data_IF_605417287945
#
_entry.id   IF_605417287945
#
_cell.length_a   1.000
_cell.length_b   1.000
_cell.length_c   1.000
_cell.angle_alpha   90.00
_cell.angle_beta   90.00
_cell.angle_gamma   90.00
#
_symmetry.space_group_name_H-M   'P 1'
#
loop_
_entity.id
_entity.type
_entity.pdbx_description
1 polymer ?
#
# COMPACT_ATOMS: atom_id res chain seq x y z
N UNK A 1 -87.01 -43.65 -7.90
CA UNK A 1 -87.06 -43.61 -6.27
C UNK A 1 -85.87 -43.21 -5.42
N UNK A 2 -86.77 -42.08 -4.76
CA UNK A 2 -85.59 -41.33 -3.64
C UNK A 2 -85.05 -41.96 -2.86
N UNK A 3 -84.15 -42.47 -2.23
CA UNK A 3 -83.84 -42.73 -0.76
C UNK A 3 -82.70 -41.56 -0.32
N UNK A 4 -83.64 -41.09 1.00
CA UNK A 4 -83.09 -40.70 2.04
C UNK A 4 -81.81 -40.70 2.32
N UNK A 5 -81.06 -39.23 2.69
CA UNK A 5 -80.19 -38.72 3.42
C UNK A 5 -80.24 -40.08 4.79
N UNK A 6 -78.91 -40.09 5.41
CA UNK A 6 -78.24 -40.36 6.43
C UNK A 6 -77.51 -39.19 7.20
N UNK A 7 -77.77 -38.40 7.56
CA UNK A 7 -77.12 -37.26 8.43
C UNK A 7 -76.52 -38.14 9.77
N UNK A 8 -75.29 -38.49 9.69
CA UNK A 8 -74.58 -38.53 10.82
C UNK A 8 -74.40 -37.63 11.67
N UNK A 9 -75.21 -37.28 12.68
CA UNK A 9 -74.85 -36.24 13.54
C UNK A 9 -73.48 -36.72 14.42
N UNK A 10 -72.59 -35.43 14.32
CA UNK A 10 -71.22 -35.77 14.82
C UNK A 10 -71.56 -35.62 16.30
N UNK A 11 -71.21 -36.37 17.02
CA UNK A 11 -71.70 -37.06 18.35
C UNK A 11 -70.51 -35.86 18.89
N UNK A 12 -71.38 -34.96 19.97
CA UNK A 12 -70.50 -34.48 20.82
C UNK A 12 -69.41 -34.44 20.81
N UNK A 13 -68.64 -33.08 20.95
CA UNK A 13 -66.99 -33.54 21.11
C UNK A 13 -66.46 -34.28 22.30
N UNK A 14 -65.97 -35.52 21.95
CA UNK A 14 -65.09 -36.17 22.20
C UNK A 14 -63.84 -35.45 22.97
N UNK A 15 -63.69 -34.72 23.92
CA UNK A 15 -62.48 -34.40 24.66
C UNK A 15 -62.38 -35.28 25.40
N UNK A 16 -60.67 -35.75 24.09
CA UNK A 16 -60.04 -36.43 24.11
C UNK A 16 -58.60 -35.79 25.54
N UNK A 17 -58.68 -36.99 26.77
CA UNK A 17 -58.33 -36.35 27.70
C UNK A 17 -57.00 -36.63 27.35
N UNK A 18 -56.38 -35.66 27.56
CA UNK A 18 -54.68 -35.56 27.23
C UNK A 18 -54.17 -36.09 28.45
N UNK A 19 -54.41 -37.13 29.04
CA UNK A 19 -53.92 -37.54 30.25
C UNK A 19 -52.22 -37.31 30.38
N UNK A 20 -51.36 -37.07 29.31
CA UNK A 20 -50.09 -36.84 29.42
C UNK A 20 -49.57 -35.43 29.71
N UNK A 21 -50.71 -34.39 29.65
CA UNK A 21 -51.12 -33.04 30.00
C UNK A 21 -50.93 -32.79 31.31
N UNK A 22 -51.48 -33.77 31.90
CA UNK A 22 -51.63 -33.70 33.91
C UNK A 22 -50.66 -34.83 34.49
N UNK A 23 -49.66 -35.08 33.93
CA UNK A 23 -48.57 -36.18 34.15
C UNK A 23 -47.54 -34.79 34.88
N UNK A 24 -46.85 -34.69 35.89
CA UNK A 24 -46.07 -33.86 36.62
C UNK A 24 -44.70 -34.01 35.62
N UNK A 25 -44.42 -32.96 34.75
CA UNK A 25 -43.41 -32.92 33.52
C UNK A 25 -42.17 -33.52 34.54
N UNK A 26 -41.52 -34.37 34.01
CA UNK A 26 -40.32 -35.42 34.98
C UNK A 26 -39.01 -34.10 35.06
N UNK A 27 -38.23 -34.24 34.99
CA UNK A 27 -37.57 -33.22 36.20
C UNK A 27 -36.53 -33.62 34.28
N UNK A 28 -36.03 -34.48 33.11
CA UNK A 28 -35.54 -34.08 32.54
C UNK A 28 -36.30 -33.22 31.64
N UNK A 29 -37.57 -33.48 31.21
CA UNK A 29 -38.42 -32.33 30.57
C UNK A 29 -37.66 -30.86 30.49
N UNK A 30 -37.71 -30.32 32.07
CA UNK A 30 -37.83 -29.30 32.62
C UNK A 30 -36.48 -28.77 32.12
N UNK A 31 -35.26 -29.35 32.40
CA UNK A 31 -33.83 -29.05 32.33
C UNK A 31 -33.75 -28.98 30.72
N UNK A 32 -34.33 -30.15 29.90
CA UNK A 32 -34.42 -30.08 28.25
C UNK A 32 -34.68 -28.80 27.57
N UNK A 33 -35.98 -28.03 28.59
CA UNK A 33 -36.37 -26.85 27.66
C UNK A 33 -35.78 -25.93 28.16
N UNK A 34 -34.85 -25.77 29.29
CA UNK A 34 -34.34 -24.48 29.69
C UNK A 34 -32.45 -24.57 29.15
N UNK A 35 -31.87 -25.76 28.54
CA UNK A 35 -31.08 -26.08 27.90
C UNK A 35 -30.49 -25.02 26.65
N UNK A 36 -31.40 -25.35 25.66
CA UNK A 36 -31.94 -24.11 24.24
C UNK A 36 -31.28 -22.30 24.87
N UNK A 37 -32.36 -22.14 25.90
CA UNK A 37 -32.10 -20.78 25.80
C UNK A 37 -30.49 -20.57 26.60
N UNK A 38 -30.26 -21.43 27.49
CA UNK A 38 -29.32 -20.83 27.83
C UNK A 38 -28.21 -21.26 27.04
N UNK A 39 -28.06 -22.07 26.18
CA UNK A 39 -27.16 -22.30 25.44
C UNK A 39 -27.01 -20.67 24.48
N UNK A 40 -28.11 -20.11 24.14
CA UNK A 40 -28.51 -19.02 23.19
C UNK A 40 -27.63 -17.68 24.11
N UNK A 41 -28.07 -17.45 25.16
CA UNK A 41 -27.22 -16.88 26.45
C UNK A 41 -26.01 -17.13 26.56
N UNK A 42 -25.39 -18.39 26.98
CA UNK A 42 -24.00 -18.02 26.53
C UNK A 42 -23.13 -18.16 25.35
N UNK A 43 -23.90 -18.79 24.20
CA UNK A 43 -23.34 -18.07 22.86
C UNK A 43 -23.06 -16.45 22.90
N UNK A 44 -24.12 -15.76 23.26
CA UNK A 44 -24.49 -13.98 23.25
C UNK A 44 -23.18 -13.59 23.76
N UNK A 45 -23.18 -14.58 25.06
CA UNK A 45 -22.17 -13.72 26.32
C UNK A 45 -20.86 -13.95 25.72
N UNK A 46 -20.67 -15.04 24.92
CA UNK A 46 -19.16 -15.39 23.92
C UNK A 46 -18.74 -14.17 22.87
N UNK A 47 -19.79 -14.14 21.89
CA UNK A 47 -19.73 -13.22 21.19
C UNK A 47 -19.51 -11.64 21.67
N UNK A 48 -20.30 -11.14 22.57
CA UNK A 48 -20.48 -10.09 23.34
C UNK A 48 -18.77 -9.72 24.47
N UNK A 49 -18.68 -11.01 24.55
CA UNK A 49 -17.37 -11.02 25.60
C UNK A 49 -15.96 -10.79 24.39
N UNK A 50 -16.37 -11.85 23.21
CA UNK A 50 -15.09 -11.70 22.51
C UNK A 50 -14.90 -10.16 21.79
N UNK A 51 -16.32 -9.28 21.37
CA UNK A 51 -16.80 -8.65 20.83
C UNK A 51 -15.74 -7.37 21.63
N UNK A 52 -16.55 -7.46 22.91
CA UNK A 52 -15.62 -6.29 23.77
C UNK A 52 -14.48 -6.82 24.08
N UNK A 53 -13.62 -7.76 24.17
CA UNK A 53 -12.54 -7.92 24.86
C UNK A 53 -11.31 -7.64 23.25
N UNK A 54 -11.93 -8.05 22.10
CA UNK A 54 -11.37 -7.04 20.59
C UNK A 54 -11.30 -5.79 21.27
N UNK A 55 -12.24 -5.08 20.70
CA UNK A 55 -12.72 -3.56 21.36
C UNK A 55 -11.59 -2.91 22.20
N UNK A 56 -11.48 -3.40 23.51
CA UNK A 56 -10.60 -3.59 24.54
C UNK A 56 -8.89 -3.77 24.10
N UNK A 57 -8.91 -4.37 22.93
CA UNK A 57 -7.66 -4.72 23.25
C UNK A 57 -6.94 -3.44 21.84
N UNK A 58 -7.72 -2.83 21.71
CA UNK A 58 -7.30 -1.90 20.03
C UNK A 58 -6.68 -0.70 20.92
N UNK A 59 -5.67 -0.50 20.72
CA UNK A 59 -5.05 1.01 21.56
C UNK A 59 -5.58 2.13 21.10
N UNK A 60 -6.12 2.92 22.05
CA UNK A 60 -6.72 3.88 22.02
C UNK A 60 -5.88 5.66 22.12
N UNK A 61 -4.88 5.52 21.07
CA UNK A 61 -3.96 6.81 20.74
C UNK A 61 -4.35 7.60 20.55
N UNK A 62 -3.97 8.79 20.98
CA UNK A 62 -4.34 10.30 21.03
C UNK A 62 -3.41 10.80 20.05
N UNK A 63 -3.65 11.60 18.73
CA UNK A 63 -3.33 12.12 17.49
C UNK A 63 -3.23 13.20 17.92
N UNK A 64 -2.28 14.64 17.40
CA UNK A 64 -2.64 16.16 16.92
C UNK A 64 -2.22 16.04 16.09
N UNK A 65 -2.84 17.09 14.95
CA UNK A 65 -2.71 17.07 13.30
C UNK A 65 -1.57 18.43 13.35
N UNK A 66 -0.64 17.64 12.62
CA UNK A 66 0.77 18.67 12.62
C UNK A 66 0.74 19.41 11.18
N UNK A 67 -0.07 18.79 10.27
CA UNK A 67 0.01 19.07 8.57
C UNK A 67 -1.52 18.75 8.33
N UNK A 68 -2.34 19.77 7.44
CA UNK A 68 -3.18 19.19 6.52
C UNK A 68 -2.89 19.86 5.25
N UNK A 69 -3.38 19.13 4.05
CA UNK A 69 -3.20 20.09 2.38
C UNK A 69 -4.37 19.19 1.71
N UNK A 70 -5.41 20.22 1.49
CA UNK A 70 -6.34 20.26 0.64
C UNK A 70 -6.50 20.34 -0.71
N UNK A 71 -5.87 21.40 -1.19
CA UNK A 71 -5.11 21.95 -2.43
C UNK A 71 -5.85 22.94 -3.02
N UNK A 72 -6.89 23.30 -2.00
CA UNK A 72 -8.29 24.25 -2.22
C UNK A 72 -7.24 26.33 -2.27
N UNK A 73 -6.60 26.13 -1.36
CA UNK A 73 -5.95 27.33 -0.15
C UNK A 73 -5.00 28.04 -1.72
N UNK A 74 -4.85 27.74 -2.95
CA UNK A 74 -4.15 28.33 -3.93
C UNK A 74 -2.70 28.33 -4.04
N UNK A 75 -2.21 27.15 -3.01
CA UNK A 75 -0.50 26.93 -2.66
C UNK A 75 -0.19 26.32 -3.85
N UNK A 76 1.20 26.12 -4.09
CA UNK A 76 1.64 25.74 -5.30
C UNK A 76 2.12 24.85 -4.78
N UNK A 77 2.96 23.52 -5.67
CA UNK A 77 2.85 22.29 -5.23
C UNK A 77 4.79 22.16 -4.45
N UNK A 78 5.24 23.25 -4.89
CA UNK A 78 6.99 23.41 -4.20
C UNK A 78 6.79 23.75 -3.18
N UNK A 79 5.43 24.41 -2.67
CA UNK A 79 5.41 24.67 -1.45
C UNK A 79 5.38 23.56 -0.08
N UNK A 80 5.23 22.63 -0.92
CA UNK A 80 4.79 21.46 0.01
C UNK A 80 5.60 19.95 -0.16
N UNK A 81 5.79 20.12 -1.40
CA UNK A 81 6.62 18.87 -1.94
C UNK A 81 8.16 19.40 -2.42
N UNK A 82 8.74 18.82 -2.56
CA UNK A 82 9.91 18.91 -3.98
C UNK A 82 9.88 17.88 -4.86
N UNK A 83 10.38 17.73 -5.95
CA UNK A 83 10.24 17.10 -7.51
C UNK A 83 11.64 15.99 -7.41
N UNK A 84 11.67 14.80 -7.48
CA UNK A 84 12.53 14.19 -7.55
C UNK A 84 12.39 14.24 -9.21
N UNK A 85 13.66 14.56 -9.69
CA UNK A 85 13.59 14.58 -11.18
C UNK A 85 14.85 13.24 -11.48
N UNK A 86 14.33 12.51 -12.75
CA UNK A 86 15.40 11.48 -12.97
C UNK A 86 14.83 10.64 -13.86
N UNK A 87 15.62 9.90 -14.64
CA UNK A 87 15.67 9.20 -15.34
C UNK A 87 16.05 7.15 -15.35
N UNK A 88 16.42 7.32 -14.47
CA UNK A 88 17.34 5.99 -13.60
C UNK A 88 16.31 4.85 -13.48
N UNK A 89 15.12 4.91 -12.95
CA UNK A 89 14.11 4.07 -12.67
C UNK A 89 14.00 4.01 -11.10
N UNK A 90 14.90 4.92 -10.33
CA UNK A 90 15.09 4.77 -9.24
C UNK A 90 15.19 3.70 -8.30
N UNK A 91 15.86 2.75 -8.92
CA UNK A 91 16.21 1.30 -8.33
C UNK A 91 15.66 0.40 -8.50
N UNK A 92 14.15 0.23 -9.46
CA UNK A 92 13.20 -0.23 -9.47
C UNK A 92 13.54 -1.01 -11.46
N UNK A 93 13.90 -0.16 -12.09
CA UNK A 93 14.10 -0.60 -13.54
C UNK A 93 13.33 -0.13 -14.14
N UNK A 94 12.19 0.85 -13.62
CA UNK A 94 11.19 1.41 -14.26
C UNK A 94 11.37 2.44 -15.76
N UNK A 95 10.38 2.49 -16.54
CA UNK A 95 10.25 3.15 -17.67
C UNK A 95 9.91 4.36 -18.10
N UNK A 96 9.68 5.60 -16.72
CA UNK A 96 9.33 6.94 -16.88
C UNK A 96 10.60 7.95 -16.65
N UNK A 97 10.50 9.00 -17.57
CA UNK A 97 10.85 10.11 -16.32
C UNK A 97 10.46 10.61 -15.81
N UNK A 98 10.94 11.37 -14.55
CA UNK A 98 10.18 11.65 -13.41
C UNK A 98 10.70 13.32 -13.78
N UNK A 99 9.54 13.99 -13.84
CA UNK A 99 9.97 15.73 -14.11
C UNK A 99 9.20 16.70 -13.50
N UNK A 100 9.09 17.98 -13.27
CA UNK A 100 8.66 18.70 -12.57
C UNK A 100 7.21 19.66 -13.85
N UNK A 101 7.17 18.74 -14.46
CA UNK A 101 6.17 19.91 -15.80
C UNK A 101 5.00 19.63 -15.43
N UNK A 102 4.20 20.83 -15.76
CA UNK A 102 2.80 21.05 -15.39
C UNK A 102 2.05 19.75 -16.52
N UNK A 103 2.39 19.19 -17.01
CA UNK A 103 1.50 17.95 -17.75
C UNK A 103 1.90 16.67 -16.84
N UNK A 104 2.61 16.55 -15.85
CA UNK A 104 2.97 15.29 -15.25
C UNK A 104 2.51 15.72 -13.67
N UNK A 105 2.71 17.16 -12.77
CA UNK A 105 2.20 17.29 -11.92
C UNK A 105 1.03 18.39 -12.10
N UNK A 106 -0.07 18.74 -11.41
CA UNK A 106 -0.63 19.89 -11.59
C UNK A 106 -1.48 20.25 -10.38
N UNK A 107 -2.11 21.01 -9.68
CA UNK A 107 -3.12 21.67 -9.07
C UNK A 107 -4.28 21.42 -9.84
N UNK A 108 -5.51 20.93 -9.78
CA UNK A 108 -7.10 21.31 -11.04
C UNK A 108 -7.84 20.62 -9.50
N UNK A 109 -9.15 22.18 -9.92
CA UNK A 109 -10.71 21.32 -8.83
C UNK A 109 -10.58 21.28 -7.33
N UNK A 110 -9.42 21.58 -6.42
CA UNK A 110 -8.80 21.64 -5.39
C UNK A 110 -8.40 20.16 -4.86
N UNK A 111 -7.71 19.49 -5.89
CA UNK A 111 -6.93 18.16 -6.06
C UNK A 111 -5.50 18.04 -6.80
N UNK A 112 -4.66 17.51 -5.86
CA UNK A 112 -3.45 17.55 -6.86
C UNK A 112 -3.58 16.37 -7.87
N UNK A 113 -2.72 16.38 -8.94
CA UNK A 113 -2.84 15.23 -9.84
C UNK A 113 -1.43 14.93 -9.81
N UNK A 114 -1.25 13.51 -10.41
CA UNK A 114 -0.15 12.99 -10.99
C UNK A 114 -0.44 12.18 -11.97
N UNK A 115 0.55 12.70 -13.17
CA UNK A 115 0.16 11.60 -14.72
C UNK A 115 0.17 11.78 -16.00
N UNK A 116 1.35 10.36 -15.93
CA UNK A 116 1.80 10.21 -16.67
C UNK A 116 1.56 10.43 -18.43
N UNK A 117 2.67 10.85 -19.28
CA UNK A 117 2.05 11.26 -20.65
C UNK A 117 3.43 10.45 -21.50
N UNK A 118 2.93 10.24 -22.44
CA UNK A 118 3.92 9.98 -23.48
C UNK A 118 5.18 10.87 -23.84
N UNK A 119 6.31 10.54 -24.00
CA UNK A 119 7.03 11.47 -23.78
C UNK A 119 7.60 11.80 -25.60
N UNK A 120 7.59 12.98 -25.66
CA UNK A 120 6.87 13.88 -27.06
C UNK A 120 8.32 14.26 -27.40
N UNK A 121 9.24 14.85 -26.41
CA UNK A 121 10.54 15.53 -26.83
C UNK A 121 11.68 15.22 -25.45
N UNK A 122 13.10 14.39 -25.69
CA UNK A 122 13.90 14.81 -27.01
C UNK A 122 12.84 13.80 -28.01
N UNK A 123 12.77 13.22 -29.20
CA UNK A 123 12.23 12.45 -30.73
C UNK A 123 13.32 11.04 -29.42
N UNK A 124 12.43 9.81 -30.15
CA UNK A 124 13.04 8.51 -30.30
C UNK A 124 13.74 8.38 -31.81
N UNK A 125 14.66 9.31 -31.54
CA UNK A 125 15.89 8.74 -32.48
C UNK A 125 17.35 8.86 -32.43
N UNK A 126 17.95 8.24 -33.15
CA UNK A 126 19.70 7.57 -33.18
C UNK A 126 20.39 8.97 -32.79
N UNK A 127 21.13 9.29 -32.01
CA UNK A 127 21.88 10.26 -31.20
C UNK A 127 21.10 11.61 -30.54
N UNK A 128 19.45 11.10 -30.36
CA UNK A 128 19.13 11.94 -29.26
C UNK A 128 19.37 11.37 -27.85
N UNK A 129 19.65 12.38 -27.19
CA UNK A 129 20.09 12.66 -25.86
C UNK A 129 18.83 13.35 -24.66
N UNK A 130 19.07 13.33 -23.51
CA UNK A 130 18.77 13.93 -22.18
C UNK A 130 19.82 13.99 -21.09
N UNK A 131 19.94 15.04 -20.93
CA UNK A 131 20.94 15.81 -19.94
C UNK A 131 20.69 16.29 -18.95
N UNK A 132 20.38 16.17 -17.79
CA UNK A 132 19.62 17.00 -16.58
C UNK A 132 20.33 17.02 -15.89
N UNK A 133 21.55 16.95 -15.62
CA UNK A 133 22.69 17.27 -15.42
C UNK A 133 23.22 18.95 -15.72
N UNK A 134 23.28 18.64 -16.97
CA UNK A 134 23.70 19.82 -17.65
C UNK A 134 22.79 20.84 -17.64
N UNK A 135 21.30 20.42 -17.54
CA UNK A 135 20.45 21.62 -17.05
C UNK A 135 20.06 22.00 -15.50
N UNK A 136 20.87 21.80 -14.69
CA UNK A 136 21.08 21.97 -13.30
C UNK A 136 19.45 21.29 -12.49
N UNK A 137 18.61 19.97 -13.69
CA UNK A 137 17.29 19.34 -12.47
C UNK A 137 17.41 18.44 -12.64
N UNK A 138 18.43 17.49 -12.59
CA UNK A 138 18.77 15.97 -12.17
C UNK A 138 18.78 16.11 -10.65
N UNK A 139 17.53 15.88 -9.73
CA UNK A 139 17.66 15.83 -8.04
C UNK A 139 18.11 14.46 -7.68
N UNK A 140 18.41 13.57 -8.71
CA UNK A 140 18.84 12.11 -7.46
C UNK A 140 20.15 12.15 -7.34
N UNK A 141 20.76 11.70 -6.11
CA UNK A 141 21.83 12.18 -5.47
C UNK A 141 23.22 11.32 -5.77
N UNK A 142 22.80 10.10 -6.13
CA UNK A 142 23.54 8.69 -6.09
C UNK A 142 24.55 8.64 -7.49
N UNK A 143 23.60 8.73 -8.51
CA UNK A 143 24.22 8.74 -9.35
C UNK A 143 24.07 9.32 -10.96
N UNK A 144 25.23 9.59 -11.55
CA UNK A 144 24.96 10.46 -12.85
C UNK A 144 24.35 9.50 -14.11
N UNK A 145 24.33 8.22 -13.76
CA UNK A 145 23.33 7.43 -14.70
C UNK A 145 21.78 7.65 -14.51
N UNK A 146 21.40 8.37 -13.28
CA UNK A 146 20.29 8.44 -13.27
C UNK A 146 19.88 9.96 -13.50
N UNK A 147 20.81 10.81 -14.22
CA UNK A 147 20.62 11.69 -14.76
C UNK A 147 20.50 12.24 -16.48
N UNK A 148 21.00 11.37 -16.71
CA UNK A 148 21.13 10.96 -18.36
C UNK A 148 20.69 9.87 -19.03
N UNK A 149 19.99 9.82 -19.95
CA UNK A 149 19.32 9.01 -21.32
C UNK A 149 20.00 9.50 -22.43
N UNK A 150 20.48 8.11 -23.37
CA UNK A 150 20.38 8.51 -24.96
C UNK A 150 19.58 7.60 -25.48
N UNK A 151 19.30 7.99 -27.08
CA UNK A 151 18.94 6.55 -27.38
C UNK A 151 19.88 6.20 -28.98
N UNK A 152 20.35 5.11 -28.68
CA UNK A 152 20.92 4.58 -29.72
C UNK A 152 20.73 2.97 -30.31
N UNK A 153 20.65 2.93 -31.52
CA UNK A 153 19.88 2.24 -32.26
C UNK A 153 20.81 0.93 -31.83
N UNK A 154 21.79 0.93 -32.03
CA UNK A 154 23.00 -0.20 -32.00
C UNK A 154 22.52 -1.12 -30.45
N UNK A 155 22.66 -0.48 -29.57
CA UNK A 155 22.63 -1.01 -27.96
C UNK A 155 21.45 -1.02 -27.38
N UNK A 156 20.07 -0.73 -28.46
CA UNK A 156 18.91 -0.34 -28.27
C UNK A 156 18.19 0.35 -27.39
N UNK A 157 19.04 1.12 -26.95
CA UNK A 157 18.72 2.30 -25.86
C UNK A 157 17.78 3.51 -26.08
N UNK A 158 16.80 3.68 -25.25
CA UNK A 158 15.94 4.61 -25.84
C UNK A 158 15.87 5.60 -25.01
N UNK A 159 15.26 6.55 -25.20
CA UNK A 159 14.82 7.77 -23.80
C UNK A 159 13.76 7.48 -23.35
N UNK A 160 13.50 7.44 -22.34
CA UNK A 160 12.04 7.13 -21.22
C UNK A 160 11.11 7.23 -21.73
N UNK A 161 10.40 6.38 -22.32
CA UNK A 161 9.37 6.83 -23.49
C UNK A 161 8.33 7.46 -22.97
N UNK A 162 7.92 7.75 -21.86
CA UNK A 162 6.62 7.81 -20.38
C UNK A 162 7.60 9.10 -19.94
N UNK A 163 6.79 10.53 -19.40
CA UNK A 163 7.03 10.94 -18.00
C UNK A 163 6.38 10.83 -16.66
N UNK A 164 6.11 10.97 -15.78
CA UNK A 164 5.57 11.17 -15.11
C UNK A 164 6.22 11.91 -13.67
N UNK A 165 5.50 11.98 -12.75
CA UNK A 165 6.09 12.75 -11.56
C UNK A 165 6.29 12.15 -10.07
N UNK A 166 7.03 12.40 -9.40
CA UNK A 166 7.63 11.86 -8.34
C UNK A 166 7.70 13.40 -7.36
N UNK A 167 6.80 13.24 -6.37
CA UNK A 167 7.17 14.49 -5.29
C UNK A 167 7.10 13.39 -3.94
N UNK A 168 8.29 14.54 -2.90
CA UNK A 168 8.43 14.34 -1.76
C UNK A 168 8.16 15.09 -0.69
N UNK A 169 7.94 14.91 0.35
CA UNK A 169 7.67 16.18 1.33
C UNK A 169 9.18 16.16 2.13
N UNK A 170 10.04 15.61 1.57
CA UNK A 170 11.13 15.54 2.45
C UNK A 170 11.86 17.24 2.93
N UNK A 171 12.05 16.79 4.22
CA UNK A 171 12.47 18.61 5.13
C UNK A 171 11.08 19.56 4.59
N UNK A 172 10.21 19.42 4.25
CA UNK A 172 8.92 20.02 4.58
C UNK A 172 7.94 19.45 5.25
N UNK A 173 7.79 18.59 4.98
CA UNK A 173 6.52 17.40 6.30
C UNK A 173 7.72 16.36 6.31
N UNK A 174 7.99 16.08 7.16
CA UNK A 174 8.22 15.24 8.08
C UNK A 174 7.95 14.73 9.38
N UNK A 175 7.32 12.85 9.79
CA UNK A 175 6.69 12.28 10.68
C UNK A 175 7.60 11.50 11.14
N UNK A 176 8.05 11.24 12.47
CA UNK A 176 7.86 10.26 13.48
C UNK A 176 7.02 10.23 14.53
N UNK A 177 6.30 8.71 14.02
CA UNK A 177 5.14 8.22 14.80
C UNK A 177 3.68 9.25 14.64
N UNK A 178 2.87 8.43 14.64
CA UNK A 178 1.64 9.22 14.28
C UNK A 178 0.84 8.32 13.41
N UNK A 179 -0.61 9.32 13.01
CA UNK A 179 -1.10 8.68 11.82
C UNK A 179 -1.34 9.96 10.73
N UNK A 180 -1.10 9.01 9.24
CA UNK A 180 -0.94 9.78 8.11
C UNK A 180 -1.99 9.08 7.24
N UNK A 181 -3.45 10.10 6.51
CA UNK A 181 -4.12 10.21 5.60
C UNK A 181 -4.14 10.59 4.76
N UNK A 182 -4.23 9.59 3.73
CA UNK A 182 -3.90 10.37 2.04
C UNK A 182 -5.32 9.75 1.41
N UNK A 183 -6.16 10.60 0.95
CA UNK A 183 -7.27 10.75 0.22
C UNK A 183 -7.19 10.58 -1.33
N UNK A 184 -6.91 9.69 -1.81
CA UNK A 184 -6.67 9.28 -3.48
C UNK A 184 -7.44 8.61 -3.74
N UNK A 185 -7.51 8.60 -5.55
CA UNK A 185 -8.05 7.61 -6.47
C UNK A 185 -6.84 7.55 -6.75
N UNK A 186 -7.04 6.14 -7.51
CA UNK A 186 -5.52 5.83 -8.30
C UNK A 186 -5.73 5.65 -9.75
N UNK A 187 -4.75 5.55 -10.28
CA UNK A 187 -4.75 5.63 -11.89
C UNK A 187 -5.14 4.68 -12.19
N UNK A 188 -6.05 4.28 -13.13
CA UNK A 188 -5.82 3.25 -14.39
C UNK A 188 -4.96 2.82 -15.28
N UNK A 189 -5.01 1.68 -15.74
CA UNK A 189 -4.05 1.26 -17.17
C UNK A 189 -2.83 0.59 -17.18
N UNK A 190 -3.16 -0.29 -18.07
CA UNK A 190 -1.79 -1.22 -17.96
C UNK A 190 -0.50 -0.73 -18.08
N UNK A 191 0.55 -1.22 -17.30
CA UNK A 191 2.10 -0.93 -17.13
C UNK A 191 1.70 0.10 -16.16
N UNK A 192 0.89 0.54 -15.45
CA UNK A 192 0.94 1.58 -14.30
C UNK A 192 0.85 1.14 -12.83
N UNK A 193 1.93 1.54 -11.80
CA UNK A 193 2.26 1.09 -10.69
C UNK A 193 2.00 2.36 -10.23
N UNK A 194 1.04 2.87 -9.56
CA UNK A 194 0.79 3.93 -8.53
C UNK A 194 1.60 3.66 -7.02
N UNK A 195 2.04 4.30 -6.20
CA UNK A 195 2.86 4.42 -5.02
C UNK A 195 2.64 5.57 -3.99
N UNK A 196 1.71 5.28 -2.62
CA UNK A 196 1.72 5.98 -1.40
C UNK A 196 2.66 5.49 -0.98
N UNK A 197 4.17 5.99 -0.12
CA UNK A 197 4.67 5.16 0.39
C UNK A 197 6.01 6.97 1.19
N UNK A 198 6.80 5.93 1.93
CA UNK A 198 7.93 6.46 2.84
C UNK A 198 9.00 6.48 2.88
N UNK A 199 10.00 7.33 2.71
CA UNK A 199 11.44 7.12 3.08
C UNK A 199 11.75 7.91 4.47
N UNK A 200 12.81 7.58 4.97
CA UNK A 200 13.52 7.88 5.70
C UNK A 200 14.00 9.69 5.40
N UNK A 201 14.13 10.45 6.47
CA UNK A 201 14.75 12.09 6.23
C UNK A 201 15.92 12.16 5.76
N UNK A 202 16.45 11.15 6.87
CA UNK A 202 17.97 11.09 7.14
C UNK A 202 17.94 9.83 6.97
N UNK A 203 19.14 8.93 6.27
CA UNK A 203 19.59 7.70 6.42
C UNK A 203 20.65 7.74 7.59
N UNK A 204 20.04 7.24 8.92
CA UNK A 204 20.25 7.52 10.13
C UNK A 204 21.49 5.95 10.35
N UNK A 205 20.79 4.82 9.88
CA UNK A 205 21.55 3.43 9.95
C UNK A 205 22.16 3.02 8.47
N UNK A 206 22.47 3.92 7.93
CA UNK A 206 23.28 3.82 6.70
C UNK A 206 22.15 3.56 4.99
N UNK A 207 22.59 3.41 4.06
CA UNK A 207 21.71 3.12 3.29
C UNK A 207 20.85 2.08 3.00
N UNK A 208 19.62 2.76 2.21
CA UNK A 208 18.31 1.90 1.82
C UNK A 208 19.15 0.13 1.60
N UNK A 209 18.41 -0.62 2.56
CA UNK A 209 17.04 -1.15 2.65
C UNK A 209 16.94 -0.29 5.19
N UNK A 210 18.47 -0.43 5.11
CA UNK A 210 18.91 -0.51 6.66
C UNK A 210 18.10 0.64 6.99
N UNK A 211 18.24 2.02 6.60
CA UNK A 211 17.24 3.17 7.46
C UNK A 211 15.56 2.93 7.17
N UNK A 212 15.30 1.75 6.29
CA UNK A 212 13.78 1.92 6.44
C UNK A 212 13.28 2.26 5.38
N UNK A 213 12.44 1.60 4.88
CA UNK A 213 10.65 2.17 3.66
C UNK A 213 9.68 1.59 4.34
N UNK A 214 8.22 2.33 4.45
CA UNK A 214 6.90 2.54 4.81
C UNK A 214 6.15 2.42 2.83
N UNK A 215 5.71 1.16 2.60
CA UNK A 215 4.86 1.57 1.47
C UNK A 215 3.24 1.33 2.29
N UNK A 216 2.85 2.46 2.04
CA UNK A 216 1.28 2.19 2.49
C UNK A 216 0.44 1.94 1.56
N UNK A 217 0.56 2.14 0.43
CA UNK A 217 -0.01 1.57 -1.04
C UNK A 217 1.28 1.62 -2.38
N UNK A 218 1.33 0.13 -2.87
CA UNK A 218 1.49 0.02 -3.91
C UNK A 218 0.40 -0.89 -4.66
N UNK A 219 -0.09 -0.88 -5.74
CA UNK A 219 -1.14 -1.14 -6.66
C UNK A 219 -0.42 -1.04 -8.46
N UNK A 220 -1.93 -1.81 -9.00
CA UNK A 220 -1.68 -1.90 -10.29
C UNK A 220 -2.53 -0.86 -11.01
N UNK A 221 -2.56 -0.65 -11.96
CA UNK A 221 -3.58 0.30 -12.93
C UNK A 221 -4.04 -0.88 -13.56
N UNK A 222 -4.34 -1.68 -14.53
CA UNK A 222 -4.71 -2.65 -15.09
C UNK A 222 -6.23 -3.17 -14.61
N UNK A 223 -6.94 -3.80 -16.13
CA UNK A 223 -8.51 -3.85 -15.12
C UNK A 223 -8.43 -5.76 -14.52
N UNK A 224 -8.96 -5.65 -13.56
CA UNK A 224 -8.47 -6.88 -12.80
C UNK A 224 -9.60 -7.91 -13.47
N UNK A 225 -10.49 -7.55 -14.87
CA UNK A 225 -10.97 -8.70 -15.71
C UNK A 225 -10.08 -8.99 -16.63
N UNK A 226 -9.07 -8.34 -16.65
CA UNK A 226 -7.91 -8.59 -18.25
C UNK A 226 -7.46 -10.19 -17.46
N UNK A 227 -7.14 -11.10 -18.40
CA UNK A 227 -6.06 -12.04 -18.47
C UNK A 227 -4.45 -11.52 -17.42
N UNK A 228 -4.74 -10.49 -17.14
CA UNK A 228 -3.54 -9.86 -17.12
C UNK A 228 -2.81 -10.27 -15.17
N UNK A 229 -2.08 -11.19 -14.94
CA UNK A 229 -1.43 -11.22 -13.57
C UNK A 229 -2.90 -11.77 -12.65
N UNK A 230 -2.69 -12.01 -10.92
CA UNK A 230 -3.53 -11.99 -10.17
C UNK A 230 -3.64 -11.05 -9.44
N UNK A 231 -3.25 -9.48 -9.59
CA UNK A 231 -3.20 -8.27 -8.89
C UNK A 231 -3.62 -7.05 -9.73
N UNK A 232 -4.54 -6.67 -10.08
CA UNK A 232 -4.78 -6.00 -10.60
C UNK A 232 -5.13 -4.28 -9.55
N UNK A 233 -6.14 -3.49 -10.51
CA UNK A 233 -6.02 -2.37 -9.98
C UNK A 233 -7.25 -2.51 -8.33
N UNK A 234 -7.61 -3.70 -8.59
CA UNK A 234 -8.32 -3.87 -7.44
C UNK A 234 -7.53 -4.78 -6.19
N UNK A 235 -6.66 -4.67 -6.17
CA UNK A 235 -5.90 -5.31 -5.15
C UNK A 235 -4.75 -4.05 -4.55
N UNK A 236 -4.13 -3.74 -3.54
CA UNK A 236 -3.39 -3.08 -2.74
C UNK A 236 -2.09 -3.51 -2.07
N UNK A 237 -1.10 -3.53 -1.82
CA UNK A 237 -0.32 -4.02 -1.29
C UNK A 237 0.63 -3.21 -0.20
N UNK A 238 0.46 -3.55 1.06
CA UNK A 238 0.86 -2.47 2.25
C UNK A 238 2.27 -3.37 2.13
N UNK A 239 3.38 -2.73 2.52
CA UNK A 239 4.69 -3.36 2.91
C UNK A 239 5.45 -2.17 3.57
N UNK A 240 6.93 -2.78 4.78
CA UNK A 240 7.74 -2.43 5.05
C UNK A 240 9.07 -3.05 4.64
N UNK A 241 10.33 -2.15 4.49
CA UNK A 241 11.47 -2.55 3.75
C UNK A 241 12.70 -2.60 5.41
N UNK A 242 13.69 -3.45 5.22
CA UNK A 242 14.51 -3.11 6.26
C UNK A 242 15.73 -4.42 6.05
N UNK A 243 16.64 -4.42 6.12
CA UNK A 243 18.08 -5.59 6.12
C UNK A 243 19.04 -4.86 6.76
N UNK A 244 19.99 -5.63 7.32
CA UNK A 244 20.43 -4.82 8.30
C UNK A 244 22.50 -4.37 6.94
N UNK A 245 21.89 -5.33 5.62
CA UNK A 245 22.86 -5.01 4.77
C UNK A 245 21.51 -4.84 3.47
N UNK A 246 22.56 -3.65 2.47
CA UNK A 246 22.10 -3.51 1.13
C UNK A 246 22.32 -4.60 0.38
N UNK A 247 20.83 -5.18 0.38
CA UNK A 247 20.93 -6.34 -0.45
C UNK A 247 19.07 -6.40 -0.38
N UNK A 248 18.90 -5.89 -1.77
CA UNK A 248 17.27 -5.69 -2.36
C UNK A 248 16.41 -7.26 -1.88
N UNK A 249 17.23 -8.37 -1.77
CA UNK A 249 16.20 -9.97 -1.84
C UNK A 249 15.80 -10.35 -0.41
N UNK A 250 17.01 -9.67 0.35
CA UNK A 250 16.89 -9.70 1.86
C UNK A 250 15.84 -8.21 2.61
N UNK A 251 15.25 -7.43 1.66
CA UNK A 251 14.69 -5.92 1.71
C UNK A 251 13.57 -6.05 2.36
N UNK A 252 12.51 -7.33 2.07
CA UNK A 252 11.40 -7.87 2.51
C UNK A 252 11.41 -9.12 3.52
N UNK A 253 11.24 -9.23 4.56
CA UNK A 253 10.70 -10.89 5.10
C UNK A 253 9.51 -10.95 4.75
N UNK A 254 9.19 -12.53 4.89
CA UNK A 254 8.04 -12.78 4.69
C UNK A 254 6.41 -12.35 5.43
N UNK A 255 6.84 -11.77 6.62
CA UNK A 255 6.03 -11.06 6.59
C UNK A 255 5.59 -9.39 7.12
N UNK A 256 6.64 -8.71 5.94
CA UNK A 256 7.19 -7.65 5.85
C UNK A 256 5.98 -6.96 4.74
N UNK A 257 5.60 -7.94 3.84
CA UNK A 257 4.26 -7.26 3.19
C UNK A 257 3.09 -8.25 2.70
N UNK A 258 1.60 -7.42 2.95
CA UNK A 258 0.60 -8.09 2.56
C UNK A 258 -0.12 -7.59 1.04
N UNK A 259 -0.93 -8.35 0.50
CA UNK A 259 -1.41 -7.77 -0.65
C UNK A 259 -3.12 -8.35 -0.32
N UNK A 260 -3.70 -7.01 -0.03
CA UNK A 260 -5.62 -7.08 0.02
C UNK A 260 -5.87 -7.08 -1.15
N UNK A 261 -6.99 -7.95 -1.76
CA UNK A 261 -7.85 -7.58 -3.15
C UNK A 261 -9.77 -7.41 -2.44
N UNK A 262 -9.85 -7.21 -3.45
CA UNK A 262 -11.35 -6.33 -3.30
C UNK A 262 -11.72 -7.32 -5.09
N UNK A 263 -12.79 -8.12 -4.85
CA UNK A 263 -13.37 -8.64 -6.35
C UNK A 263 -14.09 -8.11 -6.53
N UNK A 264 -15.00 -6.90 -6.59
CA UNK A 264 -16.18 -6.03 -6.55
C UNK A 264 -15.75 -4.98 -7.12
N UNK A 265 -14.53 -4.38 -6.17
CA UNK A 265 -14.50 -2.86 -6.52
C UNK A 265 -12.98 -2.69 -6.75
N UNK A 266 -12.44 -1.58 -7.45
CA UNK A 266 -11.46 -1.33 -8.51
C UNK A 266 -11.12 0.33 -7.52
N UNK A 267 -9.62 0.52 -6.94
CA UNK A 267 -9.23 1.08 -6.69
C UNK A 267 -9.10 2.51 -7.32
N UNK A 268 -9.70 2.31 -8.75
CA UNK A 268 -9.84 3.32 -9.88
C UNK A 268 -10.66 3.97 -10.14
N UNK A 269 -11.81 3.48 -9.50
CA UNK A 269 -13.54 3.97 -9.65
C UNK A 269 -13.64 4.80 -8.41
N UNK A 270 -13.22 5.44 -7.03
CA UNK A 270 -13.63 6.16 -6.40
C UNK A 270 -12.44 6.75 -5.08
N UNK A 271 -12.53 7.72 -4.79
CA UNK A 271 -11.69 8.01 -3.81
C UNK A 271 -11.64 7.25 -2.18
N UNK A 272 -10.67 6.84 -2.03
CA UNK A 272 -10.16 5.98 -0.73
C UNK A 272 -9.38 7.13 0.17
N UNK A 273 -9.55 6.61 1.30
CA UNK A 273 -8.56 6.71 2.45
C UNK A 273 -7.68 5.83 2.49
N UNK A 274 -6.55 6.21 2.37
CA UNK A 274 -5.25 5.14 2.27
C UNK A 274 -4.89 5.99 4.06
N UNK A 275 -4.60 5.02 5.03
CA UNK A 275 -4.15 5.41 6.36
C UNK A 275 -2.97 5.04 6.75
N UNK A 276 -2.30 4.88 7.80
CA UNK A 276 -1.05 4.89 8.54
C UNK A 276 -1.27 4.93 10.31
N UNK A 277 -1.65 4.03 10.80
CA UNK A 277 -1.28 4.39 12.23
C UNK A 277 0.29 3.94 12.34
N UNK A 278 1.34 4.39 12.98
CA UNK A 278 2.73 4.13 13.04
C UNK A 278 3.21 4.68 14.70
N UNK A 279 3.54 3.92 15.41
CA UNK A 279 4.02 3.31 16.88
C UNK A 279 5.17 3.12 16.86
N UNK A 280 5.88 3.70 18.50
CA UNK A 280 6.66 2.37 18.61
C UNK A 280 6.37 1.15 18.55
N UNK A 281 5.54 0.39 18.84
CA UNK A 281 5.28 -0.99 18.91
C UNK A 281 4.62 -1.90 17.51
N UNK A 282 4.65 -0.94 16.61
CA UNK A 282 3.94 -1.67 15.12
C UNK A 282 3.42 -0.34 14.33
N UNK A 283 3.60 -0.56 12.84
CA UNK A 283 2.42 0.02 11.86
C UNK A 283 1.39 -0.76 11.38
N UNK A 284 0.42 -0.23 11.18
CA UNK A 284 -0.83 -0.68 10.73
C UNK A 284 -1.36 0.30 9.55
N UNK A 285 -1.60 -0.12 8.26
CA UNK A 285 -1.90 0.76 7.11
C UNK A 285 -3.52 -0.04 7.52
N UNK A 286 -4.34 1.03 7.10
CA UNK A 286 -6.16 0.53 6.57
C UNK A 286 -6.13 1.52 5.14
N UNK A 287 -7.42 1.12 4.74
CA UNK A 287 -8.69 1.35 3.79
C UNK A 287 -9.86 1.73 4.37
N UNK A 288 -9.91 3.33 3.70
CA UNK A 288 -11.28 4.36 4.48
C UNK A 288 -11.25 3.81 5.91
N UNK A 289 -11.46 3.12 6.73
CA UNK A 289 -11.28 2.95 8.49
C UNK A 289 -10.30 2.25 8.94
N UNK A 290 -9.86 2.84 10.00
CA UNK A 290 -8.75 1.81 10.99
C UNK A 290 -9.54 0.38 11.24
N UNK A 291 -10.31 0.22 11.00
CA UNK A 291 -11.27 -1.46 11.38
C UNK A 291 -10.58 -1.62 9.91
N UNK A 292 -10.83 -1.63 8.76
CA UNK A 292 -9.97 -2.41 7.47
C UNK A 292 -8.82 -2.32 7.26
N UNK A 293 -8.34 -3.44 7.88
CA UNK A 293 -6.70 -3.34 8.18
C UNK A 293 -6.08 -4.04 7.13
N UNK A 294 -5.01 -3.43 6.19
CA UNK A 294 -4.27 -4.01 4.78
C UNK A 294 -3.49 -4.60 5.37
N UNK A 295 -2.85 -4.22 6.07
CA UNK A 295 -1.35 -4.35 6.81
C UNK A 295 -1.04 -4.21 8.05
N UNK A 296 -0.39 -5.18 8.89
CA UNK A 296 0.07 -5.09 9.90
C UNK A 296 1.43 -5.80 10.70
N UNK A 297 2.40 -4.88 11.02
CA UNK A 297 3.27 -5.42 11.39
C UNK A 297 3.74 -5.08 13.20
N UNK A 298 4.07 -5.66 14.28
CA UNK A 298 4.94 -5.69 15.36
C UNK A 298 6.07 -5.57 15.60
N UNK A 299 6.65 -4.70 16.54
CA UNK A 299 7.89 -4.48 16.88
C UNK A 299 8.08 -5.02 17.76
N UNK A 300 7.38 -6.16 18.02
CA UNK A 300 8.03 -6.72 19.83
C UNK A 300 9.31 -7.29 20.25
N UNK A 301 9.90 -8.10 19.24
CA UNK A 301 11.37 -8.61 19.78
C UNK A 301 12.08 -8.47 18.93
N UNK A 302 11.93 -6.61 18.67
CA UNK A 302 12.94 -6.00 18.22
C UNK A 302 13.91 -6.35 16.42
N UNK A 303 14.29 -5.20 15.78
CA UNK A 303 14.40 -5.09 14.00
C UNK A 303 15.12 -6.25 13.66
N UNK A 304 16.01 -7.30 14.61
CA UNK A 304 16.57 -8.58 14.09
C UNK A 304 15.60 -9.35 14.11
N UNK A 305 15.05 -9.72 14.76
CA UNK A 305 14.52 -10.98 15.29
C UNK A 305 12.93 -10.83 14.60
N UNK A 306 12.13 -9.53 14.57
CA UNK A 306 11.24 -9.47 13.63
C UNK A 306 11.42 -9.26 12.46
N UNK A 307 12.10 -9.16 11.80
CA UNK A 307 12.71 -9.29 10.44
C UNK A 307 12.88 -10.43 9.88
N UNK A 308 13.50 -11.45 10.91
CA UNK A 308 13.79 -12.80 11.24
C UNK A 308 14.91 -13.54 10.20
N UNK A 309 15.99 -12.05 10.73
CA UNK A 309 17.59 -12.50 9.63
C UNK A 309 18.39 -13.14 10.11
N UNK A 310 19.37 -13.64 9.16
CA UNK A 310 20.26 -14.66 9.33
C UNK A 310 21.09 -13.79 10.04
N UNK A 311 21.91 -14.42 11.50
CA UNK A 311 22.93 -14.04 11.82
C UNK A 311 24.32 -13.42 11.34
N UNK A 312 24.23 -14.89 10.62
CA UNK A 312 25.83 -15.15 9.81
C UNK A 312 25.28 -14.92 8.17
N UNK A 313 26.67 -14.64 7.11
CA UNK A 313 26.14 -14.80 5.94
C UNK A 313 26.50 -15.64 5.59
N UNK A 314 26.76 -15.90 3.72
CA UNK A 314 26.83 -17.25 3.45
C UNK A 314 28.30 -17.88 3.39
N UNK A 315 29.62 -16.66 4.02
CA UNK A 315 30.31 -17.16 4.44
C UNK A 315 31.13 -17.36 5.51
N UNK A 316 30.04 -17.45 6.62
CA UNK A 316 30.33 -17.39 7.76
C UNK A 316 30.57 -16.10 9.05
N UNK A 317 30.86 -15.47 8.54
CA UNK A 317 30.82 -13.73 8.69
C UNK A 317 29.60 -13.56 9.58
N UNK A 318 29.57 -13.18 11.01
CA UNK A 318 28.48 -12.05 11.35
C UNK A 318 28.15 -11.13 10.46
N UNK A 319 26.69 -11.25 10.37
CA UNK A 319 26.33 -9.91 9.82
C UNK A 319 25.82 -8.94 10.99
N UNK A 320 26.75 -7.37 10.78
CA UNK A 320 26.74 -6.84 11.30
C UNK A 320 25.34 -5.83 11.88
N UNK A 321 24.76 -5.64 12.64
CA UNK A 321 23.26 -5.09 12.89
C UNK A 321 23.26 -3.59 13.03
N UNK A 322 22.73 -2.87 12.00
CA UNK A 322 23.24 -1.42 12.19
C UNK A 322 21.92 -0.40 13.47
N UNK A 323 21.41 -1.60 13.51
CA UNK A 323 20.24 -0.91 14.86
C UNK A 323 20.59 -1.08 15.87
N UNK A 324 21.96 -1.31 16.32
CA UNK A 324 22.41 -1.71 17.78
C UNK A 324 22.62 -0.44 18.48
N UNK A 325 22.50 0.66 18.31
CA UNK A 325 22.67 1.90 18.88
C UNK A 325 20.95 2.60 19.26
N UNK A 326 19.58 1.82 18.45
CA UNK A 326 18.57 2.10 18.77
C UNK A 326 18.31 2.03 20.10
N UNK A 327 17.75 2.45 21.11
CA UNK A 327 17.14 2.55 22.40
C UNK A 327 15.38 1.67 22.16
N UNK A 328 14.87 2.04 20.79
CA UNK A 328 13.98 1.38 20.54
C UNK A 328 13.55 0.52 19.95
N UNK A 329 12.80 -1.09 19.98
CA UNK A 329 12.60 -2.29 19.30
C UNK A 329 11.93 -1.42 17.75
N UNK A 330 11.24 -0.27 17.19
CA UNK A 330 11.02 0.19 15.82
C UNK A 330 11.70 0.38 15.34
N UNK A 331 13.06 0.16 15.09
CA UNK A 331 14.38 0.27 14.74
C UNK A 331 14.18 -0.14 13.06
N UNK A 332 14.53 0.25 12.21
CA UNK A 332 14.72 1.63 11.48
C UNK A 332 13.85 2.41 11.57
N UNK A 333 12.56 1.89 11.69
CA UNK A 333 10.82 2.71 11.87
C UNK A 333 11.18 4.36 13.29
N UNK A 334 12.33 4.14 13.29
CA UNK A 334 12.14 5.00 14.67
C UNK A 334 12.84 6.55 14.80
N UNK A 335 12.88 6.87 13.27
CA UNK A 335 13.67 8.33 12.88
C UNK A 335 12.55 8.64 11.93
N UNK A 336 12.63 10.12 11.30
CA UNK A 336 11.35 10.94 10.94
C UNK A 336 11.77 10.52 9.16
N UNK A 337 10.15 10.27 8.78
CA UNK A 337 10.46 9.73 7.06
C UNK A 337 9.12 11.25 6.31
N UNK A 338 9.03 11.01 5.78
CA UNK A 338 8.76 11.72 4.57
C UNK A 338 7.86 10.51 3.99
N UNK A 339 6.68 11.32 3.11
CA UNK A 339 5.89 10.47 1.85
C UNK A 339 6.49 11.25 0.74
N UNK A 340 6.27 10.22 0.04
CA UNK A 340 6.54 10.13 -1.84
C UNK A 340 5.21 9.53 -2.40
N UNK A 341 4.87 10.52 -3.36
CA UNK A 341 3.86 10.05 -3.91
C UNK A 341 4.30 9.93 -5.57
N UNK A 342 3.92 9.30 -6.23
CA UNK A 342 4.57 9.19 -7.44
C UNK A 342 3.54 7.74 -8.46
N UNK A 343 4.08 8.17 -9.57
CA UNK A 343 3.17 6.58 -10.52
C UNK A 343 4.52 6.51 -11.28
N UNK A 344 4.86 5.17 -11.51
CA UNK A 344 5.75 3.95 -12.26
C UNK A 344 5.17 3.50 -13.25
N UNK A 345 5.95 3.35 -14.24
CA UNK A 345 5.46 3.06 -15.46
C UNK A 345 6.44 1.90 -15.92
N UNK A 346 6.10 0.55 -16.26
CA UNK A 346 6.30 -0.52 -16.44
C UNK A 346 7.40 -0.82 -15.37
N UNK A 347 8.35 -1.94 -15.87
CA UNK A 347 9.80 -2.08 -15.40
C UNK A 347 10.26 -3.58 -15.54
N UNK A 348 11.24 -4.03 -15.04
CA UNK A 348 12.19 -5.47 -15.07
C UNK A 348 12.28 -6.27 -14.06
N UNK A 349 11.81 -5.35 -12.66
CA UNK A 349 12.31 -5.74 -11.58
C UNK A 349 11.20 -6.89 -11.19
N UNK A 350 10.36 -7.37 -12.11
CA UNK A 350 9.21 -8.68 -11.83
C UNK A 350 8.25 -8.07 -11.16
N UNK A 351 7.76 -6.75 -11.27
CA UNK A 351 6.94 -6.31 -11.16
C UNK A 351 5.52 -6.35 -12.21
N UNK A 352 5.81 -6.65 -13.23
CA UNK A 352 4.85 -6.76 -14.07
C UNK A 352 5.42 -8.11 -14.56
N UNK A 353 4.81 -9.52 -14.68
CA UNK A 353 5.68 -10.38 -14.90
C UNK A 353 5.13 -10.76 -16.44
N UNK A 354 6.54 -11.94 -16.68
CA UNK A 354 6.10 -11.86 -18.24
C UNK A 354 5.28 -13.02 -18.93
N UNK A 355 4.84 -14.23 -17.55
CA UNK A 355 4.26 -14.97 -18.26
C UNK A 355 2.28 -14.70 -18.48
N UNK A 356 2.22 -13.73 -18.97
CA UNK A 356 0.82 -13.23 -18.59
C UNK A 356 0.31 -13.00 -19.73
N UNK A 357 0.09 -13.92 -21.10
CA UNK A 357 -0.87 -14.24 -22.12
C UNK A 357 -0.74 -13.26 -23.23
N UNK A 358 -0.42 -13.74 -24.48
CA UNK A 358 -0.51 -13.32 -26.31
C UNK A 358 -0.26 -12.02 -26.82
N UNK A 359 0.31 -10.99 -25.66
CA UNK A 359 0.12 -9.51 -25.89
C UNK A 359 0.95 -8.71 -25.21
N UNK A 360 2.32 -9.69 -24.27
CA UNK A 360 3.12 -8.97 -23.50
C UNK A 360 3.97 -7.45 -24.19
N UNK A 361 3.70 -6.99 -23.54
CA UNK A 361 4.38 -5.37 -24.14
C UNK A 361 6.10 -5.37 -24.39
N UNK A 362 6.56 -6.42 -23.44
CA UNK A 362 8.19 -6.66 -23.12
C UNK A 362 8.70 -7.68 -22.20
N UNK A 363 9.64 -8.13 -22.58
CA UNK A 363 10.02 -8.94 -21.96
C UNK A 363 11.00 -8.92 -20.84
N UNK A 364 10.94 -9.54 -19.62
CA UNK A 364 11.80 -9.37 -18.45
C UNK A 364 13.07 -9.70 -18.87
N UNK A 365 13.06 -11.12 -19.66
CA UNK A 365 14.22 -11.92 -19.38
C UNK A 365 15.21 -11.39 -20.39
N UNK A 366 15.45 -9.90 -21.13
CA UNK A 366 15.91 -9.56 -22.00
C UNK A 366 17.34 -8.29 -21.51
N UNK A 367 18.02 -9.43 -20.63
CA UNK A 367 19.77 -9.35 -20.68
C UNK A 367 20.63 -8.56 -19.96
N UNK A 368 20.02 -7.44 -19.63
CA UNK A 368 20.66 -6.64 -18.40
C UNK A 368 19.66 -5.77 -17.20
N UNK A 369 20.28 -6.67 -15.60
CA UNK A 369 19.88 -6.50 -14.71
C UNK A 369 19.79 -5.06 -14.52
N UNK A 370 20.82 -4.08 -14.76
CA UNK A 370 20.99 -2.70 -14.36
C UNK A 370 20.29 -1.95 -15.87
N UNK A 371 20.24 -1.86 -16.67
CA UNK A 371 19.49 -1.26 -17.61
C UNK A 371 18.39 -2.01 -18.71
N UNK A 372 17.05 -1.81 -18.26
CA UNK A 372 16.55 -3.12 -19.57
C UNK A 372 16.22 -1.91 -20.84
N UNK A 373 17.32 -1.78 -21.51
CA UNK A 373 16.91 -1.01 -22.92
C UNK A 373 16.13 -1.82 -23.64
N UNK A 374 16.53 -2.97 -23.91
CA UNK A 374 15.34 -4.17 -25.10
C UNK A 374 13.62 -4.05 -24.49
N UNK A 375 13.70 -4.20 -23.01
CA UNK A 375 12.47 -4.45 -22.69
C UNK A 375 11.92 -2.73 -23.02
N UNK A 376 12.30 -1.66 -22.35
CA UNK A 376 11.91 -0.12 -22.83
C UNK A 376 11.36 0.49 -23.55
N UNK A 377 12.53 -0.51 -24.98
CA UNK A 377 12.46 -0.19 -26.36
C UNK A 377 11.25 -1.27 -26.71
N UNK A 378 10.71 -2.34 -26.29
CA UNK A 378 9.49 -3.01 -26.91
C UNK A 378 8.51 -2.62 -26.26
N UNK A 379 8.77 -1.97 -25.36
CA UNK A 379 7.40 -1.55 -24.51
C UNK A 379 6.64 -0.36 -25.13
N UNK A 380 7.92 0.82 -25.75
CA UNK A 380 7.59 1.54 -26.75
C UNK A 380 6.79 1.49 -27.72
N UNK A 381 7.62 0.44 -28.58
CA UNK A 381 6.93 -0.16 -29.71
C UNK A 381 5.34 -0.74 -29.79
N UNK A 382 5.55 -1.58 -28.29
CA UNK A 382 3.71 -1.51 -28.21
C UNK A 382 2.89 -0.87 -27.66
N UNK A 383 3.19 0.25 -27.96
CA UNK A 383 2.19 1.72 -27.33
C UNK A 383 0.84 1.14 -27.60
N UNK A 384 1.04 0.99 -28.97
CA UNK A 384 -0.45 0.97 -29.63
C UNK A 384 -1.75 -0.60 -28.77
N UNK A 385 -1.08 -1.28 -27.72
CA UNK A 385 -1.43 -2.36 -27.17
C UNK A 385 -1.68 -1.78 -25.82
N UNK A 386 -0.68 -1.04 -24.76
CA UNK A 386 -1.66 -0.59 -23.90
C UNK A 386 -1.68 0.57 -23.70
N UNK A 387 -1.70 1.79 -24.57
CA UNK A 387 -1.70 3.32 -24.44
C UNK A 387 -3.40 3.66 -24.04
N UNK A 388 -4.42 2.95 -25.07
CA UNK A 388 -5.58 2.99 -25.28
C UNK A 388 -6.09 2.65 -23.64
N UNK A 389 -5.68 1.44 -23.21
CA UNK A 389 -6.04 1.42 -21.48
C UNK A 389 -6.32 2.31 -20.59
N UNK A 390 -5.18 3.45 -21.08
CA UNK A 390 -4.98 4.80 -20.39
C UNK A 390 -6.01 5.39 -20.22
N UNK A 391 -6.83 5.03 -21.02
CA UNK A 391 -8.88 5.96 -21.18
C UNK A 391 -8.19 7.29 -21.66
N UNK A 392 -9.13 8.27 -21.62
CA UNK A 392 -9.09 9.71 -22.30
C UNK A 392 -9.01 10.78 -20.40
N UNK A 393 -8.92 11.74 -20.45
CA UNK A 393 -8.65 12.89 -19.82
C UNK A 393 -7.31 12.53 -18.58
N UNK A 394 -7.94 12.33 -17.44
CA UNK A 394 -7.58 12.37 -16.33
C UNK A 394 -7.38 10.90 -15.72
N UNK A 395 -7.84 9.67 -16.81
CA UNK A 395 -8.54 8.38 -16.24
C UNK A 395 -6.95 7.49 -15.92
N UNK A 396 -5.70 7.95 -16.08
CA UNK A 396 -4.53 7.34 -16.19
C UNK A 396 -3.75 8.03 -14.43
N UNK A 397 -4.38 8.98 -14.23
CA UNK A 397 -3.81 9.83 -13.19
C UNK A 397 -4.27 9.44 -11.90
N UNK A 398 -3.54 9.39 -10.67
CA UNK A 398 -3.47 10.26 -10.07
C UNK A 398 -3.91 10.88 -9.07
N UNK A 399 -5.44 11.24 -8.44
CA UNK A 399 -6.08 12.15 -7.96
C UNK A 399 -5.86 11.75 -6.67
N UNK A 400 -5.09 13.13 -6.04
CA UNK A 400 -5.56 13.13 -4.21
C UNK A 400 -6.17 14.10 -3.73
N UNK A 401 -6.73 14.18 -2.79
CA UNK A 401 -8.39 15.30 -2.29
C UNK A 401 -7.58 16.07 -1.01
N UNK A 402 -6.46 15.61 -0.48
CA UNK A 402 -6.15 15.84 0.59
C UNK A 402 -5.26 14.68 1.42
N UNK A 403 -4.79 15.63 1.83
CA UNK A 403 -3.44 14.35 3.01
C UNK A 403 -3.59 15.45 4.05
N UNK A 404 -3.21 14.17 5.40
CA UNK A 404 -3.38 14.56 6.74
C UNK A 404 -1.91 14.57 7.39
N UNK A 405 -1.29 14.48 8.11
CA UNK A 405 -0.09 14.18 9.40
C UNK A 405 -0.59 14.46 10.83
N UNK A 406 -0.57 13.50 11.51
CA UNK A 406 -1.11 13.87 12.92
C UNK A 406 -0.02 13.09 13.90
N UNK A 407 0.94 13.46 14.60
CA UNK A 407 1.83 13.29 15.50
C UNK A 407 0.70 12.55 16.63
N UNK A 408 1.67 11.41 17.17
CA UNK A 408 1.23 10.65 18.30
C UNK A 408 1.56 11.43 19.78
N UNK A 409 0.80 12.11 20.55
CA UNK A 409 0.71 12.72 21.45
C UNK A 409 0.32 12.32 22.91
N UNK A 410 0.43 10.67 23.00
CA UNK A 410 0.36 9.72 24.45
C UNK A 410 1.53 9.97 25.15
N UNK A 411 1.12 10.77 26.21
CA UNK A 411 2.15 10.98 27.28
C UNK A 411 2.08 9.91 27.91
N UNK A 412 1.55 9.05 28.34
CA UNK A 412 1.64 7.86 29.28
C UNK A 412 2.28 6.64 28.19
N UNK A 413 2.09 6.68 27.21
CA UNK A 413 2.92 5.77 26.35
C UNK A 413 4.02 6.00 26.54
N UNK A 414 4.48 7.44 25.81
CA UNK A 414 6.43 7.27 25.76
C UNK A 414 7.14 7.51 27.65
N UNK A 415 5.80 7.40 28.30
CA UNK A 415 6.42 7.46 29.68
C UNK A 415 6.98 5.64 30.34
N UNK A 416 5.99 4.73 29.63
CA UNK A 416 5.65 3.70 29.70
C UNK A 416 7.17 2.85 28.52
N UNK A 417 7.73 3.66 27.80
CA UNK A 417 9.45 3.05 27.28
C UNK A 417 10.45 2.90 27.87
N UNK A 418 11.12 1.71 28.21
CA UNK A 418 12.07 1.90 29.14
C UNK A 418 13.11 2.84 28.44
N UNK A 419 13.21 3.03 27.16
CA UNK A 419 14.23 3.98 26.44
C UNK A 419 13.97 5.52 26.55
N UNK A 420 12.77 5.72 27.15
CA UNK A 420 12.23 7.63 27.39
C UNK A 420 12.92 8.05 28.59
N UNK A 421 14.40 7.13 28.92
CA UNK A 421 14.97 8.13 30.15
C UNK A 421 16.43 8.79 29.10
N UNK A 422 16.42 8.70 27.71
CA UNK A 422 17.75 9.32 27.52
C UNK A 422 17.51 10.53 26.80
N UNK A 423 16.96 10.87 26.14
CA UNK A 423 16.50 12.16 25.73
C UNK A 423 15.63 13.36 25.91
N UNK A 424 16.45 13.83 27.23
CA UNK A 424 15.90 14.97 28.10
C UNK A 424 17.55 15.69 28.15
N UNK A 425 18.63 16.16 26.98
CA UNK A 425 19.68 16.33 26.99
C UNK A 425 19.50 17.50 26.51
#
# INVERSE_FOLDING_TARGET
MSTQSRTHTLQRSVRVDKFWLRQPRQRAERIGRLLPPIAMILGCLLVAGGGYWGYSAVPKHQYREIWFEDFTTGRTIDQDFNYVIGVGGEGQQTFEWTTDHANNSFIKDGKLYIQPTVTQWPPQQDGSFVNLTAEGKCTHPYSLQDCYAYHNASSLQIINPVQSARLTTANKHDLRFGKVEVRAKLPRGRYIWPAIWFMPTDSHYGIWPQSGELDLVESHGFDPTEPFSFTGSNCLTGSIHRAPVNLISLATGPDDKLTSCFPRHSLTEAFHTYGMEWTPQGVHYYLDSPLYKIFHQDFKHGPVRDAKMPLIDDKGYPVPNPWFASPLKAAPFDKKFHLILNIMIGGTNGWFPDDVVDDHAYGNSGGQQWRPYGAMRDFWKAQRTWLPSWGEGLGNAMAIDWIRFSELVDSEFWESLPSARLDRG
#
